data_IF_062744553475
#
_entry.id   IF_062744553475
#
_cell.length_a   1.000
_cell.length_b   1.000
_cell.length_c   1.000
_cell.angle_alpha   90.00
_cell.angle_beta   90.00
_cell.angle_gamma   90.00
#
_symmetry.space_group_name_H-M   'P 1'
#
loop_
_entity.id
_entity.type
_entity.pdbx_description
1 polymer ?
#
# COMPACT_ATOMS: atom_id res chain seq x y z
N UNK A 1 -5.37 24.93 4.31
CA UNK A 1 -4.71 25.72 3.35
C UNK A 1 -5.86 26.00 2.44
N UNK A 2 -5.83 27.61 2.22
CA UNK A 2 -6.79 27.69 0.80
C UNK A 2 -5.92 28.52 -0.25
N UNK A 3 -5.92 28.08 -1.44
CA UNK A 3 -4.90 28.77 -2.13
C UNK A 3 -5.61 30.30 -2.62
N UNK A 4 -4.66 30.95 -3.49
CA UNK A 4 -5.35 32.25 -4.15
C UNK A 4 -6.38 31.73 -5.26
N UNK A 5 -7.58 32.30 -5.33
CA UNK A 5 -8.38 31.83 -6.41
C UNK A 5 -7.99 32.07 -8.06
N UNK A 6 -6.70 32.84 -8.20
CA UNK A 6 -6.22 33.26 -9.38
C UNK A 6 -5.16 32.58 -9.83
N UNK A 7 -4.52 31.34 -8.87
CA UNK A 7 -3.43 30.43 -8.96
C UNK A 7 -3.97 28.65 -9.93
N UNK A 8 -3.40 28.72 -10.92
CA UNK A 8 -3.55 27.44 -11.53
C UNK A 8 -3.32 26.15 -10.60
N UNK A 9 -2.63 26.36 -10.09
CA UNK A 9 -1.91 25.38 -8.93
C UNK A 9 -1.16 25.66 -7.35
N UNK A 10 -1.75 25.42 -6.97
CA UNK A 10 -1.59 25.75 -5.30
C UNK A 10 -0.91 24.43 -4.96
N UNK A 11 -0.32 24.81 -4.07
CA UNK A 11 1.21 23.74 -2.92
C UNK A 11 1.35 24.74 -2.05
N UNK A 12 1.23 23.28 -1.00
CA UNK A 12 1.44 23.94 0.34
C UNK A 12 2.05 22.57 1.19
N UNK A 13 2.61 22.74 2.14
CA UNK A 13 3.49 21.33 2.87
C UNK A 13 3.79 22.05 4.45
N UNK A 14 3.92 20.80 5.58
CA UNK A 14 3.96 21.01 6.36
C UNK A 14 4.35 19.75 7.30
N UNK A 15 4.37 19.90 8.52
CA UNK A 15 4.93 18.89 9.85
C UNK A 15 3.92 18.05 9.82
N UNK A 16 3.72 16.83 10.16
CA UNK A 16 2.55 15.79 10.59
C UNK A 16 2.96 15.05 11.87
N UNK A 17 3.91 16.39 12.71
CA UNK A 17 4.83 15.38 13.63
C UNK A 17 4.46 15.26 15.20
N UNK A 18 2.99 16.02 15.26
CA UNK A 18 2.01 16.06 15.92
C UNK A 18 0.70 14.49 16.60
N UNK A 19 1.00 13.84 16.00
CA UNK A 19 0.65 12.40 16.11
C UNK A 19 -0.34 12.36 15.55
N UNK A 20 -0.98 13.42 14.47
CA UNK A 20 -2.34 12.69 13.12
C UNK A 20 -1.47 11.72 12.53
N UNK A 21 -2.48 10.58 12.43
CA UNK A 21 -1.89 9.15 11.95
C UNK A 21 -2.43 9.59 10.11
N UNK A 22 -4.11 10.07 10.42
CA UNK A 22 -4.80 10.00 9.88
C UNK A 22 -4.68 11.35 8.66
N UNK A 23 -4.37 11.75 7.72
CA UNK A 23 -4.36 13.02 6.93
C UNK A 23 -5.37 12.72 5.31
N UNK A 24 -6.50 13.76 5.42
CA UNK A 24 -6.79 13.99 4.40
C UNK A 24 -7.16 14.89 3.92
N UNK A 25 -7.21 15.02 2.44
CA UNK A 25 -7.04 16.30 1.32
C UNK A 25 -8.26 15.87 0.69
N UNK A 26 -9.08 16.85 0.66
CA UNK A 26 -10.40 16.78 -0.09
C UNK A 26 -10.85 18.42 -0.59
N UNK A 27 -11.21 17.96 -2.24
CA UNK A 27 -11.71 19.07 -2.79
C UNK A 27 -12.66 19.93 -2.81
N UNK A 28 -13.10 20.99 -2.03
CA UNK A 28 -14.41 21.53 -1.85
C UNK A 28 -14.96 22.12 -3.06
N UNK A 29 -14.46 22.38 -4.04
CA UNK A 29 -15.08 22.45 -5.77
C UNK A 29 -14.31 21.93 -6.08
N UNK A 30 -14.44 21.81 -7.57
CA UNK A 30 -13.96 20.99 -8.49
C UNK A 30 -14.20 21.83 -9.95
N UNK A 31 -13.70 21.97 -11.06
CA UNK A 31 -14.07 22.10 -12.31
C UNK A 31 -13.72 20.84 -12.84
N UNK A 32 -14.08 20.73 -14.46
CA UNK A 32 -13.59 19.75 -15.79
C UNK A 32 -11.86 20.14 -14.93
N UNK A 33 -11.13 19.18 -15.09
CA UNK A 33 -9.16 18.98 -15.19
C UNK A 33 -8.89 19.38 -13.76
N UNK A 34 -9.41 19.71 -12.91
CA UNK A 34 -9.30 20.03 -11.35
C UNK A 34 -9.06 18.58 -10.78
N UNK A 35 -8.07 18.33 -10.28
CA UNK A 35 -7.17 17.33 -9.19
C UNK A 35 -6.43 17.47 -7.71
N UNK A 36 -6.78 16.79 -6.91
CA UNK A 36 -5.37 17.11 -5.61
C UNK A 36 -4.56 15.95 -5.99
N UNK A 37 -3.26 15.91 -5.66
CA UNK A 37 -1.98 14.64 -5.04
C UNK A 37 -1.43 15.57 -3.93
N UNK A 38 -1.44 14.50 -3.33
CA UNK A 38 -0.32 14.87 -1.72
C UNK A 38 0.61 13.41 -1.39
N UNK A 39 1.73 13.85 -0.59
CA UNK A 39 2.68 12.65 -0.69
C UNK A 39 2.69 13.12 1.00
N UNK A 40 3.27 11.93 1.77
CA UNK A 40 4.25 11.75 2.88
C UNK A 40 5.53 11.55 2.54
N UNK A 41 6.40 12.22 3.17
CA UNK A 41 7.89 10.98 3.64
C UNK A 41 8.12 10.97 4.94
N UNK A 42 8.70 10.44 5.64
CA UNK A 42 8.97 10.14 6.93
C UNK A 42 10.82 9.81 7.17
N UNK A 43 11.08 9.91 7.76
CA UNK A 43 12.68 9.77 7.64
C UNK A 43 13.02 9.23 9.47
N UNK A 44 14.13 8.16 9.86
CA UNK A 44 14.28 7.85 10.69
C UNK A 44 15.78 7.74 10.84
N UNK A 45 16.63 7.96 11.49
CA UNK A 45 18.05 7.88 11.65
C UNK A 45 19.00 7.05 12.59
N UNK A 46 18.28 6.08 13.04
CA UNK A 46 18.77 4.83 14.29
C UNK A 46 17.17 3.79 14.21
N UNK A 47 17.16 3.12 14.42
CA UNK A 47 16.35 1.81 14.97
C UNK A 47 16.51 0.91 13.28
N UNK A 48 15.20 0.05 13.84
CA UNK A 48 14.65 -0.89 12.35
C UNK A 48 14.20 0.07 11.18
N UNK A 49 13.54 1.02 11.58
CA UNK A 49 13.38 1.77 10.03
C UNK A 49 14.10 3.21 10.00
N UNK A 50 15.60 2.67 9.90
CA UNK A 50 16.25 3.86 9.87
C UNK A 50 16.13 4.07 7.86
N UNK A 51 16.18 5.65 7.71
CA UNK A 51 16.29 5.41 6.38
C UNK A 51 15.29 6.64 5.97
N UNK A 52 15.33 6.55 4.69
CA UNK A 52 13.94 7.45 4.26
C UNK A 52 12.51 6.57 3.31
N UNK A 53 11.63 7.42 3.81
CA UNK A 53 10.40 6.40 3.12
C UNK A 53 9.19 6.99 2.36
N UNK A 54 8.53 6.96 1.75
CA UNK A 54 7.62 8.24 0.90
C UNK A 54 6.46 7.74 0.57
N UNK A 55 5.38 7.98 0.38
CA UNK A 55 4.49 7.39 -0.03
C UNK A 55 3.33 8.47 -0.65
N UNK A 56 2.51 8.08 -2.05
CA UNK A 56 1.62 9.23 -2.67
C UNK A 56 0.61 9.16 -1.70
N UNK A 57 -0.29 9.89 -1.28
CA UNK A 57 -1.52 9.36 -0.63
C UNK A 57 -2.62 8.50 -1.78
N UNK A 58 -3.11 7.64 -1.56
CA UNK A 58 -4.27 7.01 -1.68
C UNK A 58 -5.73 6.84 -1.86
N UNK A 59 -6.18 7.35 -2.84
CA UNK A 59 -8.02 7.50 -3.21
C UNK A 59 -8.43 6.44 -2.18
N UNK A 60 -9.49 6.43 -1.47
CA UNK A 60 -10.20 5.73 -0.62
C UNK A 60 -10.84 5.22 -1.47
N UNK A 61 -11.39 3.72 -1.83
CA UNK A 61 -11.94 2.77 -2.50
C UNK A 61 -12.62 1.79 -1.74
N UNK A 62 -13.60 0.95 -2.36
CA UNK A 62 -14.16 -0.08 -2.05
C UNK A 62 -13.56 -1.48 -1.84
N UNK A 63 -12.47 -1.27 -3.52
CA UNK A 63 -11.86 -2.59 -3.03
C UNK A 63 -10.12 -2.21 -3.49
N UNK A 64 -9.26 -2.39 -2.79
CA UNK A 64 -7.75 -2.18 -3.11
C UNK A 64 -6.82 -3.25 -3.14
N UNK A 65 -5.52 -3.16 -3.64
CA UNK A 65 -5.27 -4.31 -4.43
C UNK A 65 -3.82 -4.10 -4.43
N UNK A 66 -2.61 -5.14 -3.78
CA UNK A 66 -1.05 -4.85 -3.69
C UNK A 66 -0.93 -5.70 -4.13
N UNK A 67 0.92 -5.81 -4.58
CA UNK A 67 1.85 -7.01 -5.21
C UNK A 67 2.72 -6.69 -4.24
N UNK A 68 3.61 -7.06 -3.32
CA UNK A 68 4.37 -7.06 -1.99
C UNK A 68 5.43 -7.85 -1.94
N UNK A 69 6.35 -7.24 -1.33
CA UNK A 69 7.52 -8.72 -1.24
C UNK A 69 6.81 -9.49 0.03
N UNK A 70 7.59 -10.31 0.40
CA UNK A 70 6.98 -11.76 1.21
C UNK A 70 7.21 -11.73 2.44
N UNK A 71 7.43 -12.68 3.15
CA UNK A 71 6.87 -12.38 4.25
C UNK A 71 7.79 -13.64 5.55
N UNK A 72 9.16 -14.04 4.47
CA UNK A 72 10.55 -14.19 5.58
C UNK A 72 10.99 -13.42 6.63
N UNK A 73 12.12 -14.42 7.21
CA UNK A 73 12.54 -14.11 8.29
C UNK A 73 13.09 -12.67 7.63
N UNK A 74 13.15 -11.69 8.62
CA UNK A 74 14.04 -10.44 8.20
C UNK A 74 12.80 -9.44 7.81
N UNK A 75 11.87 -10.07 7.19
CA UNK A 75 10.66 -8.83 6.58
C UNK A 75 9.49 -8.74 7.22
N UNK A 76 9.10 -7.66 7.64
CA UNK A 76 7.92 -7.05 8.11
C UNK A 76 6.95 -6.56 7.21
N UNK A 77 5.58 -7.06 7.19
CA UNK A 77 4.35 -6.41 6.10
C UNK A 77 3.71 -6.13 7.16
N UNK A 78 3.56 -4.77 7.02
CA UNK A 78 2.08 -4.26 7.69
C UNK A 78 0.93 -3.56 6.95
N UNK A 79 -0.01 -3.99 6.84
CA UNK A 79 -1.41 -3.93 5.95
C UNK A 79 -1.94 -2.59 7.12
N UNK A 80 -2.18 -1.28 6.66
CA UNK A 80 -2.65 -0.06 7.12
C UNK A 80 -3.44 0.26 6.12
N UNK A 81 -4.96 0.12 7.27
CA UNK A 81 -6.15 0.79 6.51
C UNK A 81 -6.37 1.80 7.25
N UNK A 82 -7.29 2.81 6.86
CA UNK A 82 -7.39 4.07 7.25
C UNK A 82 -8.64 4.19 7.33
N UNK A 83 -9.92 4.43 7.72
CA UNK A 83 -11.23 4.73 7.43
C UNK A 83 -11.67 6.73 7.55
N UNK A 84 -11.43 7.37 6.07
CA UNK A 84 -12.04 8.53 6.59
C UNK A 84 -13.66 8.95 6.52
N UNK A 85 -13.97 7.95 6.53
CA UNK A 85 -15.84 8.47 6.90
C UNK A 85 -15.61 8.76 8.53
N UNK A 86 -17.39 8.66 8.38
CA UNK A 86 -18.04 9.07 9.96
C UNK A 86 -18.23 8.26 10.53
N UNK A 87 -18.02 7.19 9.96
CA UNK A 87 -18.95 5.38 10.50
C UNK A 87 -17.80 4.73 10.84
N UNK A 88 -17.85 3.64 11.59
CA UNK A 88 -17.09 2.23 11.28
C UNK A 88 -17.65 1.54 10.09
N UNK A 89 -16.53 0.87 9.10
CA UNK A 89 -16.79 0.20 8.57
C UNK A 89 -16.00 -1.68 8.80
N UNK A 90 -16.27 -2.94 8.21
CA UNK A 90 -15.33 -4.02 8.17
C UNK A 90 -14.83 -3.85 7.09
N UNK A 91 -13.67 -4.63 6.47
CA UNK A 91 -12.85 -4.78 5.30
C UNK A 91 -12.41 -6.27 5.79
N UNK A 92 -12.57 -6.92 4.56
CA UNK A 92 -12.15 -8.20 4.17
C UNK A 92 -11.01 -8.48 3.27
N UNK A 93 -10.36 -9.26 4.00
CA UNK A 93 -8.64 -9.51 3.56
C UNK A 93 -8.28 -10.84 2.90
N UNK A 94 -8.06 -10.74 1.81
CA UNK A 94 -7.80 -11.57 1.02
C UNK A 94 -6.07 -12.29 0.65
N UNK A 95 -5.42 -13.00 1.19
CA UNK A 95 -4.20 -13.00 0.87
C UNK A 95 -3.85 -13.97 -0.35
N UNK A 96 -2.90 -13.94 -0.87
CA UNK A 96 -2.51 -15.19 -1.87
C UNK A 96 -1.22 -14.90 -1.98
N UNK A 97 -0.33 -16.60 -2.04
CA UNK A 97 1.02 -16.36 -1.73
C UNK A 97 1.47 -17.03 -2.99
N UNK A 98 2.55 -16.48 -3.49
CA UNK A 98 3.76 -16.83 -4.60
C UNK A 98 3.93 -18.30 -4.65
N UNK A 99 3.34 -19.14 -6.04
CA UNK A 99 3.79 -20.39 -5.93
C UNK A 99 2.81 -21.18 -5.67
N UNK A 100 1.48 -20.42 -5.32
CA UNK A 100 0.23 -21.45 -5.25
C UNK A 100 -1.04 -20.88 -5.65
N UNK A 101 -2.11 -21.52 -6.43
CA UNK A 101 -3.22 -21.44 -6.74
C UNK A 101 -3.99 -21.45 -5.23
N UNK A 102 -5.04 -20.03 -5.33
CA UNK A 102 -6.41 -19.59 -4.51
C UNK A 102 -5.58 -18.94 -3.39
N UNK A 103 -6.67 -18.51 -2.34
CA UNK A 103 -6.26 -17.69 -1.30
C UNK A 103 -5.76 -18.50 -0.26
N UNK A 104 -4.91 -17.73 0.78
CA UNK A 104 -4.27 -18.92 1.51
C UNK A 104 -5.43 -17.95 2.90
N UNK A 105 -5.27 -19.85 3.75
CA UNK A 105 -5.91 -19.86 4.98
C UNK A 105 -4.85 -18.89 5.86
N UNK A 106 -5.71 -17.88 6.48
CA UNK A 106 -4.87 -17.24 7.26
C UNK A 106 -4.90 -17.30 8.93
N UNK A 107 -3.70 -17.31 9.67
CA UNK A 107 -3.56 -17.46 10.87
C UNK A 107 -4.03 -16.64 12.06
N UNK A 108 -5.03 -15.41 11.49
CA UNK A 108 -5.65 -14.56 11.84
C UNK A 108 -6.66 -14.25 11.41
N UNK A 109 -7.22 -13.23 12.00
CA UNK A 109 -8.85 -12.85 11.24
C UNK A 109 -8.77 -12.55 10.11
N UNK A 110 -9.79 -13.05 8.95
CA UNK A 110 -9.59 -12.28 7.01
C UNK A 110 -10.18 -11.18 7.39
N UNK A 111 -10.90 -10.54 8.67
CA UNK A 111 -11.80 -8.85 8.73
C UNK A 111 -11.28 -8.34 9.94
N UNK A 112 -10.91 -6.87 9.34
CA UNK A 112 -10.70 -5.98 10.48
C UNK A 112 -11.64 -4.89 10.63
N UNK A 113 -12.21 -4.60 11.43
CA UNK A 113 -13.10 -3.66 12.03
C UNK A 113 -12.17 -2.07 12.01
N UNK A 114 -12.60 -0.83 11.24
CA UNK A 114 -12.05 0.34 11.17
C UNK A 114 -12.85 1.46 11.64
N UNK A 115 -12.20 1.86 12.68
CA UNK A 115 -13.37 2.62 12.94
C UNK A 115 -13.61 4.05 12.72
N UNK A 116 -14.50 4.88 12.80
CA UNK A 116 -14.50 6.42 11.98
C UNK A 116 -13.39 7.27 12.32
N UNK A 117 -12.76 7.86 10.96
CA UNK A 117 -11.57 8.64 11.17
C UNK A 117 -10.63 8.17 11.77
N UNK A 118 -10.20 6.56 11.65
CA UNK A 118 -9.47 5.63 12.41
C UNK A 118 -8.56 4.98 11.24
N UNK A 119 -7.48 4.23 11.83
CA UNK A 119 -7.14 3.34 11.26
C UNK A 119 -6.79 2.08 11.78
N UNK A 120 -6.43 1.20 11.81
CA UNK A 120 -6.24 -0.34 11.93
C UNK A 120 -5.11 -1.33 11.09
N UNK A 121 -4.44 -1.44 11.99
CA UNK A 121 -3.15 -2.29 11.35
C UNK A 121 -3.11 -4.20 11.54
N UNK A 122 -2.81 -4.45 10.17
CA UNK A 122 -2.95 -6.32 10.35
C UNK A 122 -1.25 -6.06 9.92
N UNK A 123 -0.61 -7.23 10.89
CA UNK A 123 0.49 -7.79 10.46
C UNK A 123 0.26 -9.22 9.07
N UNK A 124 1.16 -8.79 7.97
CA UNK A 124 0.32 -10.09 7.08
C UNK A 124 1.44 -10.86 6.97
N UNK A 125 2.59 -10.51 7.84
CA UNK A 125 4.06 -11.80 8.37
C UNK A 125 2.93 -13.06 9.05
N UNK A 126 2.14 -12.00 10.07
CA UNK A 126 1.49 -12.86 11.19
C UNK A 126 0.66 -13.69 10.29
N UNK A 127 -0.43 -13.35 9.35
CA UNK A 127 -1.18 -13.48 9.25
C UNK A 127 -1.30 -15.20 8.11
N UNK A 128 0.45 -14.38 6.97
CA UNK A 128 0.76 -15.43 5.90
C UNK A 128 2.08 -15.83 6.25
N UNK A 129 2.41 -16.26 6.68
CA UNK A 129 3.85 -16.26 7.33
C UNK A 129 4.87 -17.28 5.87
N UNK A 130 6.24 -17.24 5.45
CA UNK A 130 7.00 -18.02 4.85
C UNK A 130 6.72 -17.63 3.17
N UNK A 131 6.27 -16.59 2.90
CA UNK A 131 5.65 -16.49 1.71
C UNK A 131 7.12 -15.74 0.81
N UNK A 132 7.02 -16.24 -0.45
CA UNK A 132 8.20 -15.51 -1.38
C UNK A 132 7.55 -13.92 -1.73
N UNK A 133 6.77 -13.86 -2.26
CA UNK A 133 5.45 -12.66 -2.50
C UNK A 133 4.13 -12.40 -2.16
N UNK A 134 3.56 -11.45 -1.73
CA UNK A 134 2.07 -11.60 -1.35
C UNK A 134 1.08 -10.69 -2.22
N UNK A 135 0.04 -11.53 -3.16
CA UNK A 135 -1.11 -10.17 -3.47
C UNK A 135 -1.73 -10.39 -2.44
N UNK A 136 -2.08 -8.92 -2.20
CA UNK A 136 -3.30 -8.57 -1.11
C UNK A 136 -4.55 -8.28 -1.65
N UNK A 137 -5.18 -8.28 -1.76
CA UNK A 137 -6.94 -7.40 -1.92
C UNK A 137 -7.62 -7.17 -0.32
N UNK A 138 -8.06 -5.85 -0.94
CA UNK A 138 -8.61 -5.44 0.88
C UNK A 138 -10.01 -5.03 -0.23
N UNK A 139 -11.11 -5.25 0.77
CA UNK A 139 -12.39 -4.90 0.40
C UNK A 139 -13.15 -4.62 1.37
N UNK A 140 -14.45 -3.43 1.01
CA UNK A 140 -15.28 -3.17 2.06
C UNK A 140 -16.39 -3.05 1.03
N UNK A 141 -17.58 -3.41 1.86
CA UNK A 141 -18.92 -3.60 1.13
C UNK A 141 -19.95 -2.32 0.81
N UNK A 142 -19.32 -0.96 1.64
CA UNK A 142 -20.32 -0.04 1.82
C UNK A 142 -19.31 1.07 1.66
N UNK A 143 -18.32 1.40 2.40
CA UNK A 143 -17.91 2.47 2.66
C UNK A 143 -16.51 2.54 2.19
N UNK A 144 -16.05 3.07 1.04
CA UNK A 144 -14.34 3.29 0.80
C UNK A 144 -13.30 3.53 1.73
N UNK A 145 -12.15 2.65 1.81
CA UNK A 145 -11.52 2.85 2.77
C UNK A 145 -10.10 3.17 2.00
N UNK A 146 -8.96 3.83 2.50
CA UNK A 146 -7.65 3.71 1.82
C UNK A 146 -6.57 2.88 2.86
N UNK A 147 -5.63 2.25 2.26
CA UNK A 147 -4.85 0.97 2.43
C UNK A 147 -3.61 1.13 2.03
N UNK A 148 -2.58 1.13 2.59
CA UNK A 148 -1.26 1.15 2.01
C UNK A 148 -0.09 -0.15 3.11
N UNK A 149 0.85 -0.60 2.31
CA UNK A 149 1.32 -1.72 3.15
C UNK A 149 2.79 -1.14 3.80
N UNK A 150 2.98 -1.02 4.77
CA UNK A 150 4.84 -0.78 4.93
C UNK A 150 5.50 -2.18 5.16
N UNK A 151 6.59 -2.20 4.77
CA UNK A 151 7.06 -3.35 4.55
C UNK A 151 8.72 -2.54 5.67
N UNK A 152 9.38 -3.13 6.68
CA UNK A 152 10.59 -3.08 6.97
C UNK A 152 10.81 -4.57 7.25
N UNK A 153 12.53 -4.04 6.16
CA UNK A 153 13.45 -5.38 6.14
C UNK A 153 14.52 -5.47 7.18
N UNK A 154 15.56 -6.42 7.18
CA UNK A 154 16.41 -6.45 8.60
C UNK A 154 16.64 -7.51 8.03
N UNK A 155 18.74 -8.02 8.43
CA UNK A 155 19.56 -8.67 8.19
C UNK A 155 19.72 -9.00 9.53
N UNK A 156 19.06 -9.74 10.49
CA UNK A 156 19.65 -9.67 11.83
C UNK A 156 19.01 -8.75 12.55
N UNK A 157 20.02 -7.89 13.00
CA UNK A 157 19.84 -6.50 13.89
C UNK A 157 20.24 -5.47 12.91
N UNK A 158 20.09 -5.84 11.88
CA UNK A 158 20.81 -4.39 10.39
C UNK A 158 19.55 -4.09 9.73
N UNK A 159 19.39 -2.53 9.91
CA UNK A 159 18.36 -2.16 9.43
C UNK A 159 18.41 -2.32 8.06
N UNK A 160 17.84 -2.64 6.99
CA UNK A 160 18.02 -2.87 5.16
C UNK A 160 16.61 -1.47 4.60
N UNK A 161 16.19 -0.69 5.80
CA UNK A 161 15.63 -0.14 5.42
C UNK A 161 13.83 -0.25 5.66
N UNK A 162 12.72 1.01 5.25
CA UNK A 162 11.47 0.51 5.31
C UNK A 162 10.69 1.17 3.59
N UNK A 163 10.01 0.72 3.26
CA UNK A 163 8.86 1.13 2.11
C UNK A 163 7.51 1.02 2.50
N UNK A 164 6.69 2.29 2.00
CA UNK A 164 5.12 2.18 1.54
C UNK A 164 4.47 1.66 0.14
N UNK A 165 4.34 0.71 0.10
CA UNK A 165 3.30 0.07 -0.84
C UNK A 165 1.90 0.34 -1.19
N UNK A 166 2.00 1.57 -2.22
CA UNK A 166 0.48 1.89 -2.54
C UNK A 166 -0.41 0.67 -3.01
N UNK A 167 -1.81 1.32 -3.31
CA UNK A 167 -2.32 0.25 -4.29
C UNK A 167 -2.34 0.18 -6.02
N UNK A 168 -2.20 -1.25 -6.59
CA UNK A 168 -2.37 -1.22 -8.24
C UNK A 168 -3.75 -1.70 -7.68
N UNK A 169 -4.68 -0.86 -8.47
CA UNK A 169 -5.80 -1.61 -8.75
C UNK A 169 -5.84 -1.62 -10.54
N UNK A 170 -4.97 -1.19 -10.95
CA UNK A 170 -5.25 -1.49 -12.56
C UNK A 170 -4.88 -2.52 -12.61
N UNK A 171 -5.41 -3.60 -13.65
CA UNK A 171 -5.06 -4.99 -14.06
C UNK A 171 -5.70 -4.81 -15.48
N UNK A 172 -3.81 -5.15 -16.32
CA UNK A 172 -4.02 -4.88 -17.88
C UNK A 172 -3.43 -6.22 -18.33
N UNK A 173 -3.70 -6.11 -19.50
CA UNK A 173 -3.24 -7.10 -20.57
C UNK A 173 -1.71 -7.18 -20.90
N UNK A 174 -1.65 -5.93 -20.81
CA UNK A 174 -0.21 -5.49 -20.90
C UNK A 174 0.42 -4.98 -19.92
N UNK A 175 1.78 -5.14 -19.44
CA UNK A 175 2.31 -4.39 -18.21
C UNK A 175 3.79 -4.17 -18.88
N UNK A 176 4.47 -3.02 -18.30
CA UNK A 176 6.18 -2.53 -18.79
C UNK A 176 6.13 -2.33 -17.13
N UNK A 177 7.58 -3.10 -16.81
CA UNK A 177 8.23 -3.06 -15.73
C UNK A 177 9.66 -2.10 -16.13
N UNK A 178 9.99 -1.06 -15.64
CA UNK A 178 11.32 0.18 -15.68
C UNK A 178 12.08 -0.09 -14.46
N UNK A 179 13.00 0.54 -14.67
CA UNK A 179 14.19 0.93 -14.18
C UNK A 179 15.34 -0.34 -13.60
N UNK A 180 15.28 -1.65 -14.25
CA UNK A 180 16.41 -2.73 -14.43
C UNK A 180 17.45 -1.95 -15.07
N UNK A 181 18.81 -1.98 -14.06
CA UNK A 181 20.02 -2.20 -14.76
C UNK A 181 20.47 -3.50 -14.97
N UNK A 182 21.35 -3.42 -16.35
CA UNK A 182 22.20 -4.56 -16.42
C UNK A 182 23.33 -5.10 -15.07
N UNK A 183 22.67 -6.23 -15.22
CA UNK A 183 23.73 -7.13 -13.58
C UNK A 183 23.18 -7.23 -12.74
N UNK A 184 21.61 -6.26 -12.39
CA UNK A 184 20.30 -6.48 -11.85
C UNK A 184 20.41 -8.23 -11.55
N UNK A 185 20.15 -8.43 -10.21
CA UNK A 185 19.52 -9.44 -10.31
C UNK A 185 18.01 -9.13 -9.62
N UNK A 186 16.69 -9.86 -10.28
CA UNK A 186 15.21 -9.41 -9.81
C UNK A 186 14.40 -10.60 -10.10
N UNK A 187 13.41 -10.28 -9.26
CA UNK A 187 12.20 -11.60 -9.63
C UNK A 187 11.26 -11.25 -9.86
N UNK A 188 10.01 -11.43 -11.31
CA UNK A 188 9.25 -11.33 -11.54
C UNK A 188 8.05 -11.80 -10.95
N UNK A 189 6.98 -11.23 -10.08
CA UNK A 189 6.15 -11.65 -9.82
C UNK A 189 5.37 -11.28 -10.66
N UNK A 190 4.02 -12.56 -10.93
CA UNK A 190 2.48 -12.27 -11.48
C UNK A 190 1.54 -12.64 -11.39
N UNK A 191 0.73 -11.78 -10.80
CA UNK A 191 -0.77 -12.28 -10.36
C UNK A 191 -1.55 -12.17 -11.21
N UNK A 192 -2.49 -13.48 -11.44
CA UNK A 192 -3.73 -13.85 -12.34
C UNK A 192 -5.03 -14.27 -11.76
N UNK A 193 -6.02 -13.53 -11.97
CA UNK A 193 -7.17 -13.94 -11.49
C UNK A 193 -7.65 -15.25 -12.36
N UNK A 194 -6.97 -15.69 -13.26
CA UNK A 194 -7.46 -16.96 -13.80
C UNK A 194 -6.09 -17.48 -14.48
N UNK A 195 -6.25 -19.12 -15.22
CA UNK A 195 -5.21 -19.50 -15.79
C UNK A 195 -4.73 -18.45 -16.73
N UNK A 196 -4.08 -18.12 -17.20
CA UNK A 196 -3.19 -17.32 -18.64
C UNK A 196 -1.81 -17.93 -18.52
N UNK A 197 -1.96 -17.81 -20.21
CA UNK A 197 -0.38 -17.85 -20.76
C UNK A 197 0.11 -16.20 -20.44
N UNK A 198 1.04 -16.27 -20.33
CA UNK A 198 2.00 -15.04 -20.04
C UNK A 198 3.59 -14.79 -21.09
N UNK A 199 3.47 -13.96 -21.61
CA UNK A 199 4.76 -13.83 -22.70
C UNK A 199 5.48 -12.46 -22.11
N UNK A 200 7.00 -12.91 -21.47
CA UNK A 200 7.86 -12.23 -21.04
C UNK A 200 8.73 -11.75 -22.30
N UNK A 201 8.39 -10.13 -22.16
CA UNK A 201 10.14 -9.83 -23.38
C UNK A 201 11.16 -8.63 -22.34
N UNK A 202 12.18 -8.87 -22.90
CA UNK A 202 13.00 -7.74 -22.40
C UNK A 202 13.87 -7.16 -23.85
N UNK A 203 13.88 -5.75 -23.23
CA UNK A 203 14.32 -5.21 -24.51
C UNK A 203 15.19 -3.97 -23.82
#
# INVERSE_FOLDING_TARGET
QRGDSDDAVFMAAGNVDDGSRLQESRLSSAVDGTGSASSVMSWATKGDVKGVSAASCVTPELEQRFLVSGTKTGMTQQLVVANPSTKATSVDIKIWGAGKSGALALSTGATLVVGAGKETVMNLAAAASDQDALYVAVSSDDTPVAAVVRTVAMDGLTSKGSEYTVPNNTMSTTLAVAGLSAGDSASLYLFSKADAEITVSWT
#
